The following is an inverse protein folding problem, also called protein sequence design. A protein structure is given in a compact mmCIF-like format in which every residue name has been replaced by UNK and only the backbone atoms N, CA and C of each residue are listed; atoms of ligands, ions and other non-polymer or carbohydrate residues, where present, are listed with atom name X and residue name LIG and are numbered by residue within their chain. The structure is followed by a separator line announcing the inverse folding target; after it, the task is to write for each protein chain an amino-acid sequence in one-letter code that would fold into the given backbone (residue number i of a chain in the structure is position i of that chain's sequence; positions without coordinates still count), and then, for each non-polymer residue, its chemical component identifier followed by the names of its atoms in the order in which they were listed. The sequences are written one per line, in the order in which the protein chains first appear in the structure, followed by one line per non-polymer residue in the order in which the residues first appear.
data_IF_186604737088
#
_entry.id   IF_186604737088
#
_cell.length_a   1.000
_cell.length_b   1.000
_cell.length_c   1.000
_cell.angle_alpha   90.00
_cell.angle_beta   90.00
_cell.angle_gamma   90.00
#
_symmetry.space_group_name_H-M   'P 1'
#
loop_
_entity.id
_entity.type
_entity.pdbx_description
1 polymer ?
#
# COMPACT_ATOMS: atom_id res chain seq x y z
N UNK A 1 -28.44 41.80 6.28
CA UNK A 1 -27.21 41.66 5.35
C UNK A 1 -27.75 41.30 3.94
N UNK A 2 -28.20 42.12 3.05
CA UNK A 2 -28.53 41.50 1.72
C UNK A 2 -27.45 40.78 0.95
N UNK A 3 -27.96 39.52 0.38
CA UNK A 3 -27.36 38.41 -0.66
C UNK A 3 -26.70 38.99 -2.02
N UNK A 4 -25.75 39.74 -1.87
CA UNK A 4 -25.86 40.71 -3.61
C UNK A 4 -25.54 39.62 -4.15
N UNK A 5 -26.61 39.06 -4.98
CA UNK A 5 -25.91 38.26 -6.20
C UNK A 5 -25.23 38.63 -7.46
N UNK A 6 -23.89 38.29 -7.52
CA UNK A 6 -22.96 38.75 -8.30
C UNK A 6 -23.41 38.41 -9.87
N UNK A 7 -24.01 39.47 -10.53
CA UNK A 7 -24.71 39.39 -11.75
C UNK A 7 -23.40 39.35 -12.71
N UNK A 8 -22.76 38.45 -13.33
CA UNK A 8 -21.55 38.32 -14.09
C UNK A 8 -22.10 38.17 -15.71
N UNK A 9 -21.07 39.34 -16.00
CA UNK A 9 -21.62 40.13 -17.66
C UNK A 9 -21.50 39.30 -18.36
N UNK A 10 -22.24 39.31 -19.57
CA UNK A 10 -22.17 38.46 -20.96
C UNK A 10 -20.88 38.43 -21.23
N UNK A 11 -20.11 39.46 -21.07
CA UNK A 11 -18.83 39.14 -21.63
C UNK A 11 -17.47 38.20 -20.88
N UNK A 12 -17.80 38.43 -19.78
CA UNK A 12 -17.45 37.49 -18.54
C UNK A 12 -17.87 35.58 -18.92
N UNK A 13 -19.14 35.62 -19.08
CA UNK A 13 -19.58 34.10 -19.58
C UNK A 13 -19.29 33.57 -20.64
N UNK A 14 -18.55 34.64 -21.81
CA UNK A 14 -18.18 33.91 -22.83
C UNK A 14 -16.90 33.53 -23.19
N UNK A 15 -16.05 34.56 -22.20
CA UNK A 15 -14.40 34.13 -21.04
C UNK A 15 -14.64 32.82 -20.40
N UNK A 16 -15.40 32.80 -19.33
CA UNK A 16 -15.51 31.67 -18.63
C UNK A 16 -15.87 30.53 -19.32
N UNK A 17 -16.40 30.44 -20.36
CA UNK A 17 -16.86 29.56 -21.22
C UNK A 17 -15.50 28.99 -22.15
N UNK A 18 -14.95 30.16 -22.42
CA UNK A 18 -13.77 29.37 -23.07
C UNK A 18 -12.82 28.63 -22.53
N UNK A 19 -12.71 29.42 -21.62
CA UNK A 19 -11.37 29.15 -20.40
C UNK A 19 -11.83 27.39 -19.97
N UNK A 20 -12.72 27.31 -19.91
CA UNK A 20 -13.94 25.81 -19.65
C UNK A 20 -13.48 24.85 -20.55
N UNK A 21 -14.07 25.51 -21.78
CA UNK A 21 -13.75 24.16 -23.13
C UNK A 21 -12.38 24.24 -23.31
N UNK A 22 -11.39 25.17 -22.83
CA UNK A 22 -9.89 24.82 -23.23
C UNK A 22 -9.57 23.80 -22.46
N UNK A 23 -9.87 23.86 -20.89
CA UNK A 23 -9.17 23.16 -19.64
C UNK A 23 -9.95 21.49 -19.90
N UNK A 24 -11.12 21.60 -20.60
CA UNK A 24 -11.22 20.30 -21.41
C UNK A 24 -11.14 19.63 -22.28
N UNK A 25 -10.50 20.61 -23.18
CA UNK A 25 -9.72 20.19 -24.40
C UNK A 25 -8.26 19.41 -23.59
N UNK A 26 -7.57 20.50 -22.53
CA UNK A 26 -6.51 19.62 -22.03
C UNK A 26 -6.36 18.16 -21.70
N UNK A 27 -7.77 18.11 -20.82
CA UNK A 27 -7.70 17.21 -19.65
C UNK A 27 -8.78 15.94 -20.86
N UNK A 28 -9.28 16.27 -21.70
CA UNK A 28 -9.31 14.98 -22.93
C UNK A 28 -8.83 13.65 -23.41
N UNK A 29 -7.53 13.93 -23.56
CA UNK A 29 -6.73 12.85 -24.02
C UNK A 29 -6.19 11.74 -22.84
N UNK A 30 -6.17 12.55 -21.16
CA UNK A 30 -6.00 11.54 -19.95
C UNK A 30 -7.32 11.21 -19.51
N UNK A 31 -8.72 11.93 -19.70
CA UNK A 31 -10.26 11.28 -19.36
C UNK A 31 -10.16 10.22 -20.34
N UNK A 32 -9.59 10.11 -21.81
CA UNK A 32 -9.75 9.39 -22.70
C UNK A 32 -9.17 7.92 -22.49
N UNK A 33 -7.96 7.89 -21.78
CA UNK A 33 -6.69 7.09 -21.46
C UNK A 33 -7.32 6.24 -20.13
N UNK A 34 -7.95 7.28 -18.68
CA UNK A 34 -8.74 7.32 -17.83
C UNK A 34 -9.68 6.08 -18.32
N UNK A 35 -10.75 6.54 -18.90
CA UNK A 35 -11.74 5.55 -19.09
C UNK A 35 -11.48 4.22 -20.06
N UNK A 36 -10.60 4.53 -21.13
CA UNK A 36 -10.63 3.41 -21.94
C UNK A 36 -9.65 2.23 -20.90
N UNK A 37 -8.75 2.53 -20.14
CA UNK A 37 -7.81 1.96 -19.66
C UNK A 37 -7.94 1.54 -17.52
N UNK A 38 -8.62 2.33 -17.28
CA UNK A 38 -9.09 2.00 -16.15
C UNK A 38 -10.65 1.77 -15.89
N UNK A 39 -11.71 3.21 -15.85
CA UNK A 39 -13.06 2.51 -15.93
C UNK A 39 -13.65 1.39 -16.78
N UNK A 40 -13.27 1.45 -18.10
CA UNK A 40 -13.60 0.17 -18.78
C UNK A 40 -13.51 -1.57 -18.31
N UNK A 41 -12.38 -1.48 -17.91
CA UNK A 41 -11.53 -2.53 -17.43
C UNK A 41 -12.35 -2.74 -16.23
N UNK A 42 -12.36 -1.94 -15.36
CA UNK A 42 -12.98 -1.48 -13.53
C UNK A 42 -14.62 -2.71 -13.86
N UNK A 43 -15.41 -1.84 -14.74
CA UNK A 43 -16.91 -1.82 -15.02
C UNK A 43 -16.73 -3.44 -15.74
N UNK A 44 -15.96 -4.45 -16.61
CA UNK A 44 -15.79 -5.42 -17.02
C UNK A 44 -15.22 -6.12 -16.04
N UNK A 45 -14.36 -5.91 -14.97
CA UNK A 45 -14.12 -7.03 -13.89
C UNK A 45 -15.87 -7.00 -13.26
N UNK A 46 -16.44 -6.31 -12.75
CA UNK A 46 -17.34 -6.40 -11.94
C UNK A 46 -18.74 -7.15 -13.01
N UNK A 47 -18.51 -6.63 -14.29
CA UNK A 47 -19.62 -7.58 -15.02
C UNK A 47 -19.83 -8.80 -15.05
N UNK A 48 -18.14 -9.30 -15.56
CA UNK A 48 -18.09 -10.87 -15.85
C UNK A 48 -17.69 -11.45 -14.32
N UNK A 49 -17.78 -10.64 -13.06
CA UNK A 49 -17.93 -11.29 -11.91
C UNK A 49 -19.23 -12.35 -11.81
N UNK A 50 -20.09 -11.82 -12.57
CA UNK A 50 -21.40 -12.90 -12.21
C UNK A 50 -21.80 -14.07 -13.18
N UNK A 51 -20.69 -13.93 -14.62
CA UNK A 51 -20.83 -14.88 -15.54
C UNK A 51 -19.49 -16.38 -14.99
N UNK A 52 -19.84 -17.18 -15.70
CA UNK A 52 -18.95 -18.45 -15.81
C UNK A 52 -18.07 -18.07 -16.70
N UNK A 53 -17.31 -17.15 -17.21
CA UNK A 53 -16.22 -16.99 -17.54
C UNK A 53 -14.85 -17.84 -17.45
N UNK A 54 -14.87 -18.82 -18.29
CA UNK A 54 -13.63 -20.14 -18.47
C UNK A 54 -13.10 -20.02 -19.56
N UNK A 55 -11.99 -19.99 -19.47
CA UNK A 55 -11.37 -19.89 -20.96
C UNK A 55 -11.13 -21.42 -21.60
N UNK A 56 -12.05 -20.72 -22.96
CA UNK A 56 -12.59 -21.64 -24.14
C UNK A 56 -13.82 -22.71 -23.88
N UNK A 57 -14.41 -21.91 -23.11
CA UNK A 57 -15.94 -22.17 -23.04
C UNK A 57 -16.91 -20.45 -23.32
N UNK A 58 -18.60 -20.55 -23.67
CA UNK A 58 -18.72 -19.42 -23.55
C UNK A 58 -19.41 -19.06 -22.17
N UNK A 59 -18.82 -18.18 -22.09
CA UNK A 59 -19.67 -17.09 -20.82
C UNK A 59 -21.31 -17.57 -20.44
N UNK A 60 -21.42 -18.15 -19.46
CA UNK A 60 -22.40 -18.64 -19.12
C UNK A 60 -23.24 -16.96 -17.68
N UNK A 61 -24.00 -16.71 -17.91
CA UNK A 61 -24.87 -15.67 -17.01
C UNK A 61 -25.02 -16.66 -15.54
N UNK A 62 -24.21 -16.55 -14.54
CA UNK A 62 -24.48 -17.34 -13.44
C UNK A 62 -24.98 -16.41 -11.98
N UNK A 63 -25.14 -15.55 -12.35
CA UNK A 63 -25.38 -14.51 -11.56
C UNK A 63 -24.35 -14.16 -10.15
N UNK A 64 -25.10 -14.50 -8.78
CA UNK A 64 -23.95 -14.33 -7.85
C UNK A 64 -23.39 -16.23 -7.29
N UNK A 65 -23.83 -16.81 -8.50
CA UNK A 65 -22.56 -18.11 -7.89
C UNK A 65 -21.41 -17.96 -7.50
N UNK A 66 -20.76 -17.32 -8.29
CA UNK A 66 -19.29 -17.17 -7.82
C UNK A 66 -18.79 -16.68 -6.53
N UNK A 67 -20.16 -15.45 -6.11
CA UNK A 67 -19.79 -15.23 -4.87
C UNK A 67 -20.23 -16.18 -3.60
N UNK A 68 -21.33 -16.86 -4.19
CA UNK A 68 -21.60 -17.79 -3.18
C UNK A 68 -20.53 -19.13 -2.73
N UNK A 69 -19.75 -19.31 -4.19
CA UNK A 69 -18.56 -20.57 -4.13
C UNK A 69 -17.48 -19.85 -3.23
N UNK A 70 -16.98 -18.74 -3.08
CA UNK A 70 -16.24 -17.78 -2.52
C UNK A 70 -16.37 -18.07 -1.57
N UNK A 71 -17.35 -17.81 -0.96
CA UNK A 71 -17.48 -17.50 0.54
C UNK A 71 -17.75 -18.85 1.66
N UNK A 72 -17.85 -20.06 0.56
CA UNK A 72 -17.30 -21.18 1.32
C UNK A 72 -16.01 -21.95 0.69
N UNK A 73 -15.16 -20.81 0.17
CA UNK A 73 -14.28 -21.26 -0.03
C UNK A 73 -12.92 -20.89 0.68
N UNK A 74 -12.37 -22.40 1.64
CA UNK A 74 -11.30 -22.34 2.53
C UNK A 74 -10.14 -21.45 2.20
N UNK A 75 -9.76 -21.75 1.47
CA UNK A 75 -8.38 -21.03 0.75
C UNK A 75 -8.83 -19.59 1.10
N UNK A 76 -9.66 -18.72 0.17
CA UNK A 76 -10.43 -17.65 0.48
C UNK A 76 -10.16 -16.98 1.57
N UNK A 77 -10.61 -17.73 2.67
CA UNK A 77 -10.66 -17.46 4.10
C UNK A 77 -9.39 -17.02 4.77
N UNK A 78 -8.17 -18.17 3.89
CA UNK A 78 -6.69 -18.44 4.26
C UNK A 78 -6.15 -17.35 3.93
N UNK A 79 -5.92 -17.21 2.23
CA UNK A 79 -5.51 -15.96 1.74
C UNK A 79 -6.44 -14.41 2.21
N UNK A 80 -7.40 -14.17 2.90
CA UNK A 80 -7.80 -13.29 3.18
C UNK A 80 -7.02 -12.96 5.08
N UNK A 81 -7.14 -13.79 5.75
CA UNK A 81 -6.72 -13.79 6.91
C UNK A 81 -5.21 -13.48 6.55
N UNK A 82 -4.36 -14.12 5.73
CA UNK A 82 -2.80 -13.68 5.46
C UNK A 82 -2.85 -12.23 5.46
N UNK A 83 -3.52 -12.02 4.42
CA UNK A 83 -3.51 -10.25 3.54
C UNK A 83 -3.48 -9.27 4.76
N UNK A 84 -4.59 -9.73 5.79
CA UNK A 84 -5.26 -8.73 6.97
C UNK A 84 -3.98 -9.08 8.39
N UNK A 85 -3.13 -10.33 8.19
CA UNK A 85 -2.45 -10.01 8.91
C UNK A 85 -0.81 -9.41 8.49
N UNK A 86 -0.40 -9.46 7.41
CA UNK A 86 0.08 -8.60 6.39
C UNK A 86 -0.20 -6.80 6.83
N UNK A 87 -1.01 -6.42 6.59
CA UNK A 87 -1.57 -5.17 6.42
C UNK A 87 -1.60 -4.59 7.88
N UNK A 88 -1.71 -5.43 8.76
CA UNK A 88 -2.30 -5.21 10.17
C UNK A 88 -0.33 -4.72 11.26
N UNK A 89 -0.14 -6.03 10.31
CA UNK A 89 1.87 -5.96 11.18
C UNK A 89 2.33 -4.74 10.13
N UNK A 90 2.52 -4.41 8.54
CA UNK A 90 3.33 -3.58 7.79
C UNK A 90 2.75 -2.14 8.07
N UNK A 91 1.48 -1.96 8.33
CA UNK A 91 0.86 -0.75 7.90
C UNK A 91 1.60 0.14 9.21
N UNK A 92 1.12 -0.37 10.64
CA UNK A 92 1.34 0.19 11.58
C UNK A 92 2.92 0.30 12.01
N UNK A 93 3.69 -0.41 11.80
CA UNK A 93 5.35 -1.01 11.70
C UNK A 93 5.82 0.68 10.95
N UNK A 94 5.22 0.49 9.63
CA UNK A 94 5.67 1.34 8.48
C UNK A 94 5.95 2.63 8.70
N UNK A 95 4.74 3.13 9.08
CA UNK A 95 4.30 4.50 9.71
C UNK A 95 4.91 5.42 10.98
N UNK A 96 4.85 3.69 12.20
CA UNK A 96 6.07 4.69 13.21
C UNK A 96 7.34 4.25 12.96
N UNK A 97 7.53 3.50 12.28
CA UNK A 97 9.42 3.19 11.99
C UNK A 97 9.58 4.59 11.04
N UNK A 98 8.95 4.83 9.77
CA UNK A 98 9.30 5.86 8.88
C UNK A 98 8.93 7.32 9.32
N UNK A 99 8.47 7.37 10.10
CA UNK A 99 8.03 8.78 11.44
C UNK A 99 9.54 9.16 12.39
N UNK A 100 9.84 7.54 12.79
CA UNK A 100 10.90 7.89 13.44
C UNK A 100 12.42 8.22 13.12
N UNK A 101 12.55 7.22 12.44
CA UNK A 101 13.36 7.73 11.32
C UNK A 101 13.58 9.48 10.51
N UNK A 102 12.69 9.90 10.40
CA UNK A 102 12.32 11.25 9.69
C UNK A 102 12.47 11.86 10.60
N UNK A 103 12.30 11.99 12.04
CA UNK A 103 12.13 12.67 13.13
C UNK A 103 14.14 12.35 13.34
N UNK A 104 14.15 11.90 13.20
CA UNK A 104 15.68 11.62 13.40
C UNK A 104 16.56 12.38 12.39
N UNK A 105 16.34 12.27 11.14
CA UNK A 105 16.90 12.89 9.85
C UNK A 105 16.85 14.38 10.20
N UNK A 106 15.33 14.87 10.45
CA UNK A 106 15.08 16.25 9.91
C UNK A 106 16.67 17.26 11.09
N UNK A 107 17.00 16.65 11.74
CA UNK A 107 17.23 17.20 12.81
C UNK A 107 19.51 17.03 12.33
N UNK A 108 19.46 16.39 10.70
CA UNK A 108 20.80 16.65 10.70
C UNK A 108 21.26 17.87 9.36
N UNK A 109 22.38 17.97 9.09
CA UNK A 109 22.76 18.94 7.93
C UNK A 109 22.28 18.47 7.02
N UNK A 110 22.21 19.23 5.73
CA UNK A 110 21.23 18.98 4.84
C UNK A 110 21.83 18.02 3.58
N UNK A 111 22.96 17.63 4.04
CA UNK A 111 23.85 16.51 3.09
C UNK A 111 23.63 15.65 3.97
N UNK A 112 23.50 15.32 5.64
CA UNK A 112 23.54 14.30 6.09
C UNK A 112 21.60 13.72 5.62
N UNK A 113 21.13 14.82 6.21
CA UNK A 113 18.97 14.25 5.29
C UNK A 113 19.08 13.76 4.22
N UNK A 114 20.13 14.20 3.10
CA UNK A 114 19.85 13.89 1.96
C UNK A 114 20.55 12.96 1.33
N UNK A 115 21.73 12.26 2.39
CA UNK A 115 22.60 11.12 1.94
C UNK A 115 21.48 9.86 2.44
N UNK A 116 20.71 9.93 3.90
CA UNK A 116 19.88 9.18 4.00
C UNK A 116 18.28 8.73 3.75
N UNK A 117 18.48 9.96 3.20
CA UNK A 117 16.66 9.55 2.42
C UNK A 117 17.19 8.54 1.06
N UNK A 118 18.19 9.02 0.53
CA UNK A 118 19.13 8.42 -0.79
C UNK A 118 18.88 6.46 -0.16
N UNK A 119 19.43 6.58 0.59
CA UNK A 119 19.69 5.16 1.73
C UNK A 119 18.46 4.66 1.36
N UNK A 120 17.15 5.19 2.34
CA UNK A 120 16.12 4.42 2.39
C UNK A 120 15.35 4.17 1.61
N UNK A 121 15.27 5.41 0.53
CA UNK A 121 14.67 5.50 -1.10
C UNK A 121 15.15 4.07 -2.08
N UNK A 122 16.70 3.65 -2.25
CA UNK A 122 17.36 2.62 -2.92
C UNK A 122 16.45 1.34 -3.00
N UNK A 123 15.83 0.54 -1.76
CA UNK A 123 14.74 -0.34 -2.09
C UNK A 123 13.98 0.17 -3.44
N UNK A 124 13.30 0.98 -3.07
CA UNK A 124 11.73 1.40 -3.60
C UNK A 124 12.63 1.47 -4.74
N UNK A 125 13.47 2.20 -5.62
CA UNK A 125 13.54 2.36 -6.99
C UNK A 125 14.24 0.95 -7.69
N UNK A 126 14.81 0.05 -7.13
CA UNK A 126 15.42 -1.06 -6.82
C UNK A 126 14.15 -1.80 -7.39
N UNK A 127 14.46 -2.92 -8.93
CA UNK A 127 13.18 -3.50 -9.46
C UNK A 127 13.25 -4.86 -8.22
N UNK A 128 11.81 -4.98 -8.01
CA UNK A 128 11.12 -6.05 -7.05
C UNK A 128 11.83 -7.35 -6.93
N UNK A 129 12.25 -7.76 -8.23
CA UNK A 129 12.90 -9.29 -8.73
C UNK A 129 14.34 -9.28 -8.19
N UNK A 130 15.34 -8.46 -8.25
CA UNK A 130 16.26 -8.02 -7.78
C UNK A 130 16.10 -8.38 -6.09
N UNK A 131 15.67 -7.57 -5.67
CA UNK A 131 14.94 -7.60 -4.28
C UNK A 131 14.80 -8.91 -3.73
N UNK A 132 13.39 -9.49 -4.27
CA UNK A 132 13.30 -10.58 -3.72
C UNK A 132 14.22 -11.90 -4.40
N UNK A 133 15.41 -12.02 -5.19
CA UNK A 133 16.56 -13.05 -5.51
C UNK A 133 17.49 -12.77 -4.35
N UNK A 134 18.17 -11.41 -3.89
CA UNK A 134 18.58 -11.18 -2.36
C UNK A 134 18.59 -11.91 -1.48
N UNK A 135 16.67 -11.62 -1.39
CA UNK A 135 16.63 -11.57 0.09
C UNK A 135 16.23 -13.27 -0.14
N UNK A 136 15.73 -13.86 -1.10
CA UNK A 136 15.89 -15.81 -1.48
C UNK A 136 16.66 -15.96 -0.61
N UNK A 137 18.04 -15.80 -1.32
CA UNK A 137 19.69 -16.11 -0.85
C UNK A 137 19.85 -15.95 0.49
N UNK A 138 19.29 -14.51 1.14
CA UNK A 138 19.59 -14.92 2.39
C UNK A 138 19.14 -15.61 3.58
N UNK A 139 17.58 -16.28 2.95
CA UNK A 139 16.60 -17.56 3.79
C UNK A 139 17.04 -18.74 3.07
N UNK A 140 18.23 -18.60 2.95
CA UNK A 140 18.22 -20.26 2.39
C UNK A 140 18.81 -20.86 3.28
N UNK A 141 18.09 -22.27 3.17
CA UNK A 141 18.71 -22.96 4.60
C UNK A 141 19.84 -23.46 4.45
N UNK A 142 20.62 -23.58 3.50
CA UNK A 142 22.01 -24.53 3.91
C UNK A 142 23.57 -22.87 3.93
N UNK A 143 23.27 -22.10 2.79
CA UNK A 143 24.03 -21.11 3.28
C UNK A 143 23.41 -19.34 3.42
N UNK A 144 21.77 -19.64 3.74
CA UNK A 144 21.50 -18.37 4.25
C UNK A 144 22.09 -17.55 4.85
N UNK A 145 22.65 -16.62 5.15
CA UNK A 145 22.99 -15.63 6.23
C UNK A 145 22.39 -15.53 7.65
N UNK A 146 21.18 -15.91 7.48
CA UNK A 146 20.05 -15.74 8.64
C UNK A 146 20.21 -17.51 9.35
N UNK A 147 20.55 -18.44 8.72
CA UNK A 147 21.04 -19.45 8.79
C UNK A 147 22.89 -19.33 10.02
N UNK A 148 23.76 -19.10 9.14
CA UNK A 148 24.73 -18.50 9.60
C UNK A 148 24.84 -17.77 10.80
N UNK A 149 24.06 -16.49 10.97
CA UNK A 149 24.19 -15.91 11.87
C UNK A 149 23.88 -16.68 13.30
N UNK A 150 22.41 -16.91 12.87
CA UNK A 150 21.61 -17.39 14.13
C UNK A 150 22.32 -18.65 14.90
N UNK A 151 22.79 -19.37 14.08
CA UNK A 151 23.58 -20.85 14.27
C UNK A 151 25.01 -20.73 14.73
N UNK A 152 25.60 -20.18 13.51
CA UNK A 152 26.92 -20.22 14.04
C UNK A 152 27.98 -19.01 14.72
N UNK A 153 26.94 -17.65 14.52
CA UNK A 153 27.46 -16.73 15.45
C UNK A 153 26.78 -16.38 16.91
N UNK A 154 25.58 -16.50 16.57
CA UNK A 154 25.23 -16.33 17.87
C UNK A 154 24.86 -17.55 18.76
N UNK A 155 24.34 -18.34 18.04
CA UNK A 155 24.10 -20.03 19.12
C UNK A 155 23.02 -19.75 19.85
N UNK A 156 21.78 -19.08 18.63
CA UNK A 156 20.32 -19.06 19.38
C UNK A 156 19.80 -20.03 18.23
N UNK A 157 20.02 -20.96 17.80
CA UNK A 157 19.31 -21.90 16.85
C UNK A 157 20.51 -23.21 16.65
N UNK A 158 19.65 -23.83 17.27
CA UNK A 158 19.80 -25.67 17.36
C UNK A 158 20.27 -26.35 15.88
N UNK A 159 19.65 -25.74 15.04
CA UNK A 159 20.03 -25.89 13.68
C UNK A 159 19.24 -25.19 12.55
N UNK A 160 19.83 -25.61 10.99
CA UNK A 160 18.66 -24.78 10.04
C UNK A 160 17.53 -24.36 10.27
N UNK A 161 16.56 -23.42 10.20
CA UNK A 161 15.64 -23.29 10.06
C UNK A 161 15.70 -23.02 8.26
N UNK A 162 14.23 -23.72 7.84
CA UNK A 162 14.15 -23.59 6.15
C UNK A 162 12.38 -22.37 5.68
N UNK A 163 13.08 -20.71 6.25
CA UNK A 163 12.18 -19.84 6.55
C UNK A 163 11.07 -19.99 5.80
N UNK A 164 11.53 -19.98 4.21
CA UNK A 164 10.23 -19.96 3.39
C UNK A 164 9.66 -21.34 3.12
N UNK A 165 10.46 -22.16 3.66
CA UNK A 165 9.25 -23.93 3.44
C UNK A 165 8.92 -24.12 4.64
N UNK A 166 8.64 -23.42 5.61
CA UNK A 166 8.29 -23.74 7.25
C UNK A 166 6.40 -22.62 7.40
N UNK A 167 5.76 -23.65 7.62
CA UNK A 167 4.23 -22.41 7.37
C UNK A 167 4.18 -21.32 8.41
N UNK A 168 5.48 -21.54 9.83
CA UNK A 168 5.34 -20.76 11.02
C UNK A 168 5.92 -19.66 10.80
N UNK A 169 7.06 -19.30 9.54
CA UNK A 169 7.82 -18.41 9.43
C UNK A 169 7.77 -17.42 8.00
N UNK A 170 7.32 -18.61 7.14
CA UNK A 170 7.37 -18.23 5.93
C UNK A 170 6.53 -16.97 5.66
N UNK A 171 5.57 -16.17 6.42
CA UNK A 171 4.55 -15.42 6.42
C UNK A 171 5.47 -14.11 6.30
N UNK A 172 5.91 -13.94 7.73
CA UNK A 172 6.82 -13.62 8.87
C UNK A 172 7.99 -13.14 8.20
N UNK A 173 8.54 -13.53 7.55
CA UNK A 173 9.92 -13.39 6.57
C UNK A 173 9.10 -12.93 5.25
N UNK A 174 7.94 -12.60 4.65
CA UNK A 174 7.65 -11.99 3.76
C UNK A 174 7.00 -10.64 4.02
N UNK A 175 6.62 -10.30 5.53
CA UNK A 175 6.41 -9.19 6.39
C UNK A 175 7.74 -8.57 6.47
N UNK A 176 8.76 -9.28 6.92
CA UNK A 176 10.18 -8.06 6.38
C UNK A 176 10.61 -7.33 5.24
N UNK A 177 10.56 -8.30 5.06
CA UNK A 177 11.20 -7.65 3.17
C UNK A 177 9.49 -6.64 2.94
N UNK A 178 8.84 -6.70 3.42
CA UNK A 178 7.86 -6.07 2.83
C UNK A 178 8.09 -4.56 3.51
N UNK A 179 8.42 -4.34 4.82
CA UNK A 179 8.67 -3.26 5.69
C UNK A 179 10.19 -2.87 5.03
N UNK A 180 11.09 -3.85 4.65
CA UNK A 180 12.18 -3.06 4.10
C UNK A 180 12.17 -2.35 2.82
N UNK A 181 11.28 -3.05 2.29
CA UNK A 181 11.02 -1.93 1.40
C UNK A 181 9.97 -1.16 1.12
N UNK A 182 8.85 -0.95 1.75
CA UNK A 182 8.07 0.02 1.98
C UNK A 182 8.14 0.87 2.69
N UNK A 183 9.27 1.08 3.56
CA UNK A 183 9.89 2.16 4.26
C UNK A 183 9.72 3.55 4.03
N UNK A 184 10.90 3.55 2.45
CA UNK A 184 11.81 4.83 2.01
C UNK A 184 10.81 5.95 1.37
N UNK A 185 9.89 5.72 0.82
CA UNK A 185 8.62 6.52 0.46
C UNK A 185 7.87 7.53 1.59
N UNK A 186 7.75 6.36 2.56
CA UNK A 186 7.18 7.63 4.13
C UNK A 186 7.97 8.27 4.53
N UNK A 187 9.22 7.83 4.67
CA UNK A 187 10.20 8.16 5.70
C UNK A 187 10.78 9.71 4.53
N UNK A 188 10.68 10.03 3.52
CA UNK A 188 11.04 10.78 2.65
C UNK A 188 9.56 12.08 2.59
N UNK A 189 8.57 11.32 2.77
CA UNK A 189 7.36 12.04 3.44
C UNK A 189 7.31 12.81 4.30
N UNK A 190 7.53 12.03 5.44
CA UNK A 190 7.59 12.45 6.81
C UNK A 190 8.71 13.88 7.10
N UNK A 191 9.61 13.37 5.69
CA UNK A 191 10.79 14.95 6.42
C UNK A 191 10.35 15.41 5.62
N UNK A 192 9.58 15.73 4.78
CA UNK A 192 8.97 16.58 3.59
C UNK A 192 7.67 17.33 4.68
N UNK A 193 7.22 16.24 5.13
CA UNK A 193 6.42 17.30 6.08
C UNK A 193 6.72 17.68 7.28
N UNK A 194 7.77 17.37 7.78
CA UNK A 194 8.38 18.42 9.20
C UNK A 194 9.06 19.51 8.93
N UNK A 195 9.62 19.44 7.64
CA UNK A 195 10.22 20.51 6.84
C UNK A 195 9.27 22.31 6.47
N UNK A 196 7.82 21.64 6.51
CA UNK A 196 6.99 22.53 6.35
C UNK A 196 6.33 22.87 7.38
N UNK A 197 6.77 22.37 8.11
CA UNK A 197 6.35 22.74 9.43
C UNK A 197 6.61 24.02 10.33
N UNK A 198 5.94 25.22 10.61
CA UNK A 198 6.12 26.56 10.69
C UNK A 198 6.97 26.61 11.81
N UNK A 199 7.79 27.15 12.00
CA UNK A 199 9.36 27.57 12.98
C UNK A 199 8.74 28.22 13.69
N UNK A 200 7.85 29.49 13.44
CA UNK A 200 7.43 30.48 14.20
C UNK A 200 6.63 30.02 15.26
N UNK A 201 6.30 28.94 15.32
CA UNK A 201 5.06 27.99 16.14
C UNK A 201 5.94 27.31 16.99
N UNK A 202 6.86 26.57 16.64
CA UNK A 202 7.72 25.93 17.43
C UNK A 202 8.83 26.49 18.44
N UNK A 203 9.17 27.72 17.72
CA UNK A 203 9.87 28.39 18.61
C UNK A 203 9.32 29.51 19.30
N UNK A 204 8.10 29.53 19.11
CA UNK A 204 7.10 30.58 19.94
C UNK A 204 6.89 29.92 21.58
N UNK A 205 6.39 28.56 21.20
CA UNK A 205 6.10 27.50 21.73
C UNK A 205 7.42 27.04 23.09
N UNK A 206 9.15 26.80 22.31
CA UNK A 206 9.75 26.86 23.11
C UNK A 206 10.28 28.30 24.31
N UNK A 207 10.27 29.28 23.80
CA UNK A 207 9.98 30.53 24.23
C UNK A 207 8.91 30.28 25.39
N UNK A 208 7.79 29.67 25.47
CA UNK A 208 6.91 29.51 26.87
C UNK A 208 6.85 28.62 27.27
N UNK A 209 8.18 27.70 27.38
CA UNK A 209 9.07 26.38 27.73
C UNK A 209 8.38 24.96 27.77
N UNK A 210 7.92 25.13 26.42
CA UNK A 210 7.35 23.89 26.15
C UNK A 210 8.88 22.92 25.87
N UNK A 211 8.87 22.00 26.02
CA UNK A 211 9.50 20.53 25.98
C UNK A 211 9.61 20.61 24.51
N UNK A 212 10.75 19.40 24.30
CA UNK A 212 11.18 19.44 22.19
C UNK A 212 9.58 18.08 22.24
N UNK A 213 9.36 17.26 23.69
CA UNK A 213 8.26 16.30 23.32
C UNK A 213 6.83 16.92 23.31
N UNK A 214 6.59 18.31 23.37
CA UNK A 214 5.43 18.87 23.96
C UNK A 214 5.54 19.47 22.89
N UNK A 215 6.73 20.20 22.24
CA UNK A 215 6.13 20.94 20.76
C UNK A 215 5.94 19.87 19.74
N UNK A 216 6.51 18.70 19.54
CA UNK A 216 6.26 17.50 18.65
C UNK A 216 5.06 17.03 18.88
N UNK A 217 4.08 16.83 19.68
CA UNK A 217 2.58 16.36 19.68
C UNK A 217 1.95 17.30 20.11
N UNK A 218 2.15 18.69 20.34
CA UNK A 218 0.88 19.68 20.28
C UNK A 218 0.84 20.62 19.00
N UNK A 219 2.27 20.82 18.51
CA UNK A 219 3.01 21.56 16.91
C UNK A 219 2.93 20.56 16.03
N UNK A 220 3.75 19.76 15.95
CA UNK A 220 4.28 19.17 14.44
C UNK A 220 3.35 17.95 14.44
N UNK A 221 2.87 17.49 14.58
CA UNK A 221 1.87 16.52 14.78
C UNK A 221 0.88 16.55 14.53
N UNK A 222 0.00 17.36 14.65
CA UNK A 222 -1.37 17.69 14.18
C UNK A 222 -1.05 18.66 12.39
N UNK A 223 0.21 19.43 12.64
CA UNK A 223 0.77 19.86 11.21
C UNK A 223 0.81 18.50 10.18
N UNK A 224 1.42 17.67 10.61
CA UNK A 224 1.95 16.19 10.18
C UNK A 224 0.67 15.53 9.63
N UNK A 225 -0.38 15.54 9.95
CA UNK A 225 -2.05 14.61 10.29
C UNK A 225 -2.45 14.06 8.77
N UNK A 226 -2.53 15.53 8.24
CA UNK A 226 -2.89 14.61 6.71
C UNK A 226 -1.82 13.61 5.65
N UNK A 227 -0.46 14.49 6.38
CA UNK A 227 0.53 13.60 5.33
C UNK A 227 0.87 11.77 6.03
N UNK A 228 0.16 12.18 7.52
CA UNK A 228 -0.22 10.49 7.87
C UNK A 228 -1.06 9.63 7.18
N UNK A 229 -2.17 10.55 7.24
CA UNK A 229 -3.47 10.03 6.51
C UNK A 229 -2.91 9.38 5.12
N UNK A 230 -2.56 10.46 4.67
CA UNK A 230 -2.16 9.64 2.96
C UNK A 230 -1.16 8.66 2.95
N UNK A 231 -0.08 8.79 4.25
CA UNK A 231 0.97 7.38 4.42
C UNK A 231 -0.17 6.18 4.77
N UNK A 232 -0.70 6.55 5.62
CA UNK A 232 -1.24 5.22 6.11
C UNK A 232 -2.02 4.61 5.09
N UNK A 233 -2.93 5.41 4.20
CA UNK A 233 -3.90 4.78 3.38
C UNK A 233 -3.05 4.22 2.18
N UNK A 234 -2.34 4.71 1.63
CA UNK A 234 -1.24 4.52 0.65
C UNK A 234 -0.48 2.67 0.80
N UNK A 235 -0.10 2.90 2.00
CA UNK A 235 0.45 1.89 2.95
C UNK A 235 -0.17 1.01 3.06
N UNK A 236 -1.72 1.04 3.39
CA UNK A 236 -2.74 -0.18 3.46
C UNK A 236 -2.94 -0.50 2.17
N UNK A 237 -3.14 0.44 1.10
CA UNK A 237 -3.62 -0.37 -0.51
C UNK A 237 -2.44 -1.17 -0.76
N UNK A 238 -1.00 -0.54 -0.53
CA UNK A 238 -0.26 -1.22 -1.20
C UNK A 238 0.15 -2.71 -0.33
N UNK A 239 -0.35 -2.83 0.74
CA UNK A 239 0.29 -4.25 1.55
C UNK A 239 -1.21 -4.98 1.28
N UNK A 240 -2.25 -4.77 0.86
CA UNK A 240 -3.39 -5.66 -0.30
C UNK A 240 -3.09 -5.68 -1.31
N UNK A 241 -2.03 -5.14 -1.71
CA UNK A 241 -1.56 -5.60 -3.21
C UNK A 241 -0.25 -6.47 -3.04
N UNK A 242 -0.09 -6.76 -1.69
CA UNK A 242 1.05 -7.91 -2.14
C UNK A 242 1.06 -9.16 -2.75
N UNK A 243 1.47 -8.86 -4.03
CA UNK A 243 1.39 -10.03 -4.91
C UNK A 243 3.12 -10.67 -5.36
N UNK A 244 4.10 -9.71 -5.84
CA UNK A 244 5.57 -10.42 -6.49
C UNK A 244 6.02 -10.73 -5.46
N UNK A 245 6.21 -10.42 -4.45
CA UNK A 245 6.98 -11.18 -3.10
C UNK A 245 6.44 -12.53 -3.19
N UNK A 246 5.16 -12.83 -3.22
CA UNK A 246 4.31 -13.97 -3.31
C UNK A 246 4.45 -14.79 -4.07
N UNK A 247 4.38 -14.44 -5.71
CA UNK A 247 4.88 -15.34 -6.51
C UNK A 247 6.15 -15.53 -6.53
N UNK A 248 7.19 -14.84 -6.61
CA UNK A 248 8.67 -15.18 -6.71
C UNK A 248 9.22 -15.85 -5.58
N UNK A 249 8.89 -15.51 -4.03
CA UNK A 249 9.54 -16.66 -3.18
C UNK A 249 8.77 -18.05 -3.02
N UNK A 250 7.27 -18.03 -2.60
CA UNK A 250 6.60 -19.18 -2.23
C UNK A 250 5.57 -19.47 -2.58
N UNK A 251 5.18 -19.04 -4.08
CA UNK A 251 4.08 -19.74 -4.58
C UNK A 251 2.99 -19.85 -3.86
N UNK A 252 2.35 -19.42 -2.69
CA UNK A 252 1.33 -19.32 -1.80
C UNK A 252 1.76 -20.23 -0.44
N UNK A 253 2.87 -21.01 -0.92
CA UNK A 253 3.25 -22.27 -0.07
C UNK A 253 3.87 -21.79 1.18
N UNK A 254 4.31 -22.85 2.26
CA UNK A 254 3.65 -24.05 1.98
C UNK A 254 2.63 -24.06 2.29
N UNK A 255 1.43 -25.23 2.04
CA UNK A 255 0.50 -25.15 2.65
C UNK A 255 -0.77 -24.12 2.33
N UNK A 256 -0.52 -22.96 1.90
CA UNK A 256 -1.28 -21.55 1.68
C UNK A 256 -0.74 -21.05 2.53
N UNK A 257 0.15 -20.53 3.72
CA UNK A 257 0.14 -20.24 4.50
C UNK A 257 0.62 -18.63 4.39
N UNK A 258 1.06 -18.27 2.91
CA UNK A 258 1.69 -17.11 2.34
C UNK A 258 0.48 -16.50 1.12
N UNK A 259 -0.68 -17.54 0.96
CA UNK A 259 -1.51 -17.25 0.00
C UNK A 259 -2.14 -15.92 0.30
N UNK A 260 -1.93 -14.71 0.02
CA UNK A 260 -2.91 -13.41 -0.15
C UNK A 260 -3.92 -13.73 -1.26
N UNK A 261 -5.11 -12.72 -0.89
CA UNK A 261 -5.81 -12.63 -2.10
C UNK A 261 -5.31 -12.44 -3.58
N UNK A 262 -4.59 -11.02 -3.34
CA UNK A 262 -4.50 -10.64 -4.93
C UNK A 262 -3.14 -11.95 -4.97
N UNK A 263 -2.58 -12.80 -4.87
CA UNK A 263 -2.06 -14.07 -5.62
C UNK A 263 -3.10 -14.76 -5.83
N UNK A 264 -4.16 -14.93 -5.14
CA UNK A 264 -5.07 -15.98 -5.09
C UNK A 264 -6.25 -15.74 -5.96
N UNK A 265 -6.29 -14.14 -6.70
CA UNK A 265 -7.04 -13.61 -7.97
C UNK A 265 -6.02 -14.21 -8.96
N UNK A 266 -5.02 -13.94 -8.82
CA UNK A 266 -4.27 -14.17 -9.97
C UNK A 266 -3.98 -15.81 -10.20
N UNK A 267 -3.56 -16.64 -9.45
CA UNK A 267 -4.21 -17.68 -9.42
C UNK A 267 -4.92 -18.50 -10.55
N UNK A 268 -6.40 -18.07 -9.85
CA UNK A 268 -7.37 -18.48 -10.32
C UNK A 268 -8.10 -17.51 -11.49
N UNK A 269 -7.66 -16.60 -11.99
CA UNK A 269 -7.56 -15.80 -13.01
C UNK A 269 -6.38 -16.45 -14.59
N UNK A 270 -5.28 -16.54 -14.00
CA UNK A 270 -4.19 -16.33 -15.08
C UNK A 270 -3.84 -18.09 -14.86
N UNK A 271 -3.80 -18.76 -13.99
CA UNK A 271 -3.77 -20.17 -13.79
C UNK A 271 -4.68 -21.23 -14.27
N UNK A 272 -5.66 -21.17 -13.76
CA UNK A 272 -6.93 -22.04 -13.70
C UNK A 272 -8.08 -21.14 -14.78
N UNK A 273 -7.37 -20.39 -14.92
CA UNK A 273 -8.33 -19.46 -16.26
C UNK A 273 -9.69 -19.46 -16.03
N UNK A 274 -10.37 -19.07 -14.82
CA UNK A 274 -11.21 -19.23 -14.48
C UNK A 274 -11.49 -17.46 -14.19
N UNK A 275 -12.16 -16.44 -15.19
CA UNK A 275 -11.64 -14.87 -14.69
C UNK A 275 -13.17 -14.66 -14.31
N UNK A 276 -14.29 -15.33 -14.26
CA UNK A 276 -15.46 -14.86 -13.20
C UNK A 276 -14.94 -15.09 -12.22
N UNK A 277 -14.75 -16.21 -11.43
CA UNK A 277 -14.69 -16.63 -10.26
C UNK A 277 -13.62 -15.26 -9.72
N UNK A 278 -12.45 -15.32 -10.43
CA UNK A 278 -11.31 -14.19 -10.24
C UNK A 278 -11.68 -12.90 -9.74
N UNK A 279 -12.31 -12.23 -11.20
CA UNK A 279 -13.34 -11.02 -11.18
C UNK A 279 -14.03 -10.98 -9.62
N UNK A 280 -14.83 -12.07 -9.03
CA UNK A 280 -15.42 -12.08 -8.12
C UNK A 280 -14.81 -11.69 -6.68
N UNK A 281 -13.29 -12.20 -6.98
CA UNK A 281 -12.67 -12.16 -5.85
C UNK A 281 -11.94 -10.53 -6.04
N UNK A 282 -11.47 -10.38 -7.21
CA UNK A 282 -11.17 -8.52 -7.13
C UNK A 282 -12.67 -7.69 -6.82
N UNK A 283 -13.40 -7.80 -7.01
CA UNK A 283 -14.70 -7.29 -6.77
C UNK A 283 -14.75 -6.85 -4.97
N UNK A 284 -14.55 -7.79 -4.27
CA UNK A 284 -14.45 -8.36 -2.90
C UNK A 284 -13.39 -7.70 -2.21
N UNK A 285 -11.90 -8.11 -2.92
CA UNK A 285 -10.86 -6.81 -2.22
C UNK A 285 -11.12 -5.53 -2.74
N UNK A 286 -11.99 -5.18 -3.39
CA UNK A 286 -11.79 -3.96 -3.90
C UNK A 286 -12.82 -2.92 -3.02
N UNK A 287 -13.90 -3.70 -2.68
CA UNK A 287 -14.86 -3.41 -1.54
C UNK A 287 -14.36 -3.50 -0.28
N UNK A 288 -13.45 -4.26 0.39
CA UNK A 288 -12.58 -3.95 1.77
C UNK A 288 -11.54 -2.86 1.82
N UNK A 289 -10.99 -2.63 0.31
CA UNK A 289 -9.98 -1.51 0.41
C UNK A 289 -10.56 -0.70 0.49
N UNK A 290 -11.72 -0.20 -0.43
CA UNK A 290 -12.78 1.32 -0.28
C UNK A 290 -13.42 1.16 1.08
N UNK A 291 -13.58 0.22 1.72
CA UNK A 291 -14.52 0.56 2.96
C UNK A 291 -13.29 0.80 4.17
N UNK A 292 -11.67 -0.49 4.24
CA UNK A 292 -10.66 0.45 5.32
C UNK A 292 -10.49 1.82 5.11
N UNK A 293 -10.35 2.08 3.51
CA UNK A 293 -9.64 3.47 3.42
C UNK A 293 -10.44 4.74 3.56
N UNK A 294 -12.23 4.60 3.53
CA UNK A 294 -12.99 5.77 4.19
C UNK A 294 -13.02 5.42 5.87
N UNK A 295 -12.98 4.16 6.20
CA UNK A 295 -12.80 4.62 7.88
C UNK A 295 -11.43 5.18 8.19
N UNK A 296 -10.39 4.98 7.81
CA UNK A 296 -9.29 5.87 7.64
C UNK A 296 -8.99 7.14 7.83
N UNK A 297 -9.87 7.61 6.33
CA UNK A 297 -10.26 8.56 6.31
C UNK A 297 -11.25 9.41 7.39
N UNK A 298 -12.18 9.01 7.65
CA UNK A 298 -13.09 9.62 8.64
C UNK A 298 -12.40 9.27 10.24
N UNK A 299 -11.74 8.56 10.62
CA UNK A 299 -10.85 9.10 11.55
C UNK A 299 -9.84 9.69 11.32
N UNK A 300 -9.61 10.29 10.91
CA UNK A 300 -8.49 11.45 10.46
C UNK A 300 -8.93 12.76 10.33
N UNK A 301 -9.83 13.23 10.12
CA UNK A 301 -10.85 14.42 9.99
C UNK A 301 -11.45 14.68 11.31
N UNK A 302 -11.54 13.71 11.71
CA UNK A 302 -12.09 14.39 13.18
C UNK A 302 -11.04 14.85 14.59
N UNK A 303 -10.07 14.61 14.26
CA UNK A 303 -8.73 15.62 14.84
C UNK A 303 -8.21 16.26 14.25
#
# INVERSE_FOLDING_TARGET
MANKKITVSPMSRRLVMRENIAAYLFMLPFLLFFVAFVLYPMIMCIFTSFFDATMGREDIFIGFQNYKELFNDPIFWKALRNTMVIVLVSVPITCVFSLWVASVISKMPMAGTSAFRCIFYLPVVTGSVAVTMVWKWMFNNYYGIFNYLGKDVLGVLDKNINWLGDEKYALWCIILILLTTSVGQPIVLYVSALDNVDRSLVEAAEVDGATPKQAFWKIKWPQMMPTTLYILVITTINSFQCFALIQLLTLGGPNNSTMTIMYYIYYNAFKLYKYGYGNAMGVILAIIIAILSAVQFKLGEEK
#
